data_IF_841431355435
#
_entry.id   IF_841431355435
#
_cell.length_a   1.000
_cell.length_b   1.000
_cell.length_c   1.000
_cell.angle_alpha   90.00
_cell.angle_beta   90.00
_cell.angle_gamma   90.00
#
_symmetry.space_group_name_H-M   'P 1'
#
loop_
_entity.id
_entity.type
_entity.pdbx_description
1 polymer ?
#
# COMPACT_ATOMS: atom_id res chain seq x y z
N UNK A 1 -60.80 -60.37 -35.30
CA UNK A 1 -61.69 -61.40 -34.61
C UNK A 1 -61.06 -61.44 -33.08
N UNK A 2 -60.98 -61.40 -32.53
CA UNK A 2 -61.22 -61.63 -30.77
C UNK A 2 -60.75 -60.92 -30.07
N UNK A 3 -60.40 -60.55 -28.78
CA UNK A 3 -61.38 -60.25 -27.70
C UNK A 3 -60.82 -59.27 -26.74
N UNK A 4 -61.60 -58.12 -26.34
CA UNK A 4 -61.87 -57.37 -25.16
C UNK A 4 -61.61 -57.87 -24.09
N UNK A 5 -60.28 -57.77 -23.13
CA UNK A 5 -60.98 -57.85 -21.38
C UNK A 5 -60.55 -56.69 -20.97
N UNK A 6 -60.92 -55.85 -20.31
CA UNK A 6 -61.21 -55.35 -19.42
C UNK A 6 -59.96 -55.31 -17.72
N UNK A 7 -59.31 -55.04 -17.51
CA UNK A 7 -59.02 -55.09 -16.18
C UNK A 7 -58.70 -54.19 -15.66
N UNK A 8 -59.65 -53.49 -14.61
CA UNK A 8 -59.69 -52.73 -13.51
C UNK A 8 -58.87 -52.67 -12.45
N UNK A 9 -57.92 -51.70 -12.61
CA UNK A 9 -57.10 -51.06 -10.86
C UNK A 9 -57.17 -49.80 -10.44
N UNK A 10 -57.79 -50.29 -9.33
CA UNK A 10 -58.02 -48.90 -8.25
C UNK A 10 -56.69 -48.18 -7.85
N UNK A 11 -56.46 -46.73 -8.23
CA UNK A 11 -55.51 -46.39 -7.91
C UNK A 11 -55.58 -46.00 -6.37
N UNK A 12 -54.04 -46.64 -5.33
CA UNK A 12 -53.72 -46.76 -3.98
C UNK A 12 -53.29 -45.29 -4.01
N UNK A 13 -54.03 -44.57 -3.46
CA UNK A 13 -53.29 -43.27 -3.00
C UNK A 13 -52.31 -43.36 -1.88
N UNK A 14 -51.13 -43.22 -2.10
CA UNK A 14 -49.78 -43.15 -1.02
C UNK A 14 -49.83 -41.79 -0.83
N UNK A 15 -50.32 -41.23 0.35
CA UNK A 15 -50.20 -39.62 0.87
C UNK A 15 -48.75 -39.71 1.60
N UNK A 16 -47.67 -38.96 0.64
CA UNK A 16 -45.78 -38.89 1.32
C UNK A 16 -46.15 -37.70 2.34
N UNK A 17 -45.93 -37.68 2.98
CA UNK A 17 -46.00 -36.73 4.22
C UNK A 17 -44.31 -36.16 4.33
N UNK A 18 -43.94 -35.21 3.49
CA UNK A 18 -42.92 -34.85 3.38
C UNK A 18 -42.75 -33.87 4.82
N UNK A 19 -42.38 -34.52 6.26
CA UNK A 19 -41.71 -33.16 7.09
C UNK A 19 -41.00 -32.64 6.70
N UNK A 20 -41.06 -31.32 6.77
CA UNK A 20 -40.10 -30.17 6.23
C UNK A 20 -39.46 -29.90 7.77
N UNK A 21 -38.54 -30.67 8.24
CA UNK A 21 -37.27 -30.02 9.53
C UNK A 21 -36.69 -28.76 8.74
N UNK A 22 -37.27 -27.88 9.74
CA UNK A 22 -36.82 -26.41 9.35
C UNK A 22 -35.36 -26.32 10.54
N UNK A 23 -34.03 -27.03 9.72
CA UNK A 23 -32.77 -26.60 10.64
C UNK A 23 -33.01 -25.04 10.82
N UNK A 24 -33.36 -24.93 12.51
CA UNK A 24 -32.88 -23.05 12.54
C UNK A 24 -31.28 -23.82 13.06
N UNK A 25 -30.87 -22.55 12.02
CA UNK A 25 -28.99 -22.39 12.05
C UNK A 25 -29.57 -21.38 12.83
N UNK A 26 -29.01 -21.30 14.34
CA UNK A 26 -29.04 -20.59 15.41
C UNK A 26 -27.42 -20.16 14.99
N UNK A 27 -27.21 -18.66 14.54
CA UNK A 27 -25.90 -18.11 14.17
C UNK A 27 -25.70 -18.02 15.73
N UNK A 28 -24.68 -18.65 15.99
CA UNK A 28 -24.15 -18.27 17.18
C UNK A 28 -23.21 -16.77 17.17
N UNK A 29 -23.52 -15.80 18.85
CA UNK A 29 -23.38 -14.78 18.44
C UNK A 29 -21.81 -14.51 18.35
N UNK A 30 -21.89 -13.20 17.35
CA UNK A 30 -19.96 -12.92 17.29
C UNK A 30 -20.04 -12.42 18.22
N UNK A 31 -19.21 -13.27 19.57
CA UNK A 31 -18.49 -12.60 20.68
C UNK A 31 -18.01 -11.16 20.07
N UNK A 32 -18.76 -10.21 20.31
CA UNK A 32 -17.61 -9.00 20.28
C UNK A 32 -16.23 -9.13 21.23
N UNK A 33 -14.85 -8.90 20.60
CA UNK A 33 -14.00 -8.88 21.69
C UNK A 33 -14.48 -7.49 22.63
N UNK A 34 -14.06 -7.85 24.09
CA UNK A 34 -13.61 -7.55 25.31
C UNK A 34 -12.96 -6.14 24.22
N UNK A 35 -13.52 -4.45 24.86
CA UNK A 35 -13.04 -3.67 25.04
C UNK A 35 -11.76 -3.91 25.53
N UNK A 36 -10.69 -3.08 25.28
CA UNK A 36 -9.22 -2.92 25.74
C UNK A 36 -8.85 -1.31 25.88
N UNK A 37 -8.67 -0.94 27.54
CA UNK A 37 -7.92 0.46 27.61
C UNK A 37 -6.19 0.02 27.89
N UNK A 38 -5.65 0.73 26.33
CA UNK A 38 -4.20 1.15 26.80
C UNK A 38 -4.06 2.28 27.43
N UNK A 39 -3.00 2.07 28.49
CA UNK A 39 -3.09 3.11 29.45
C UNK A 39 -1.85 4.03 29.82
N UNK A 40 -1.30 5.04 30.42
CA UNK A 40 -0.33 5.85 30.47
C UNK A 40 0.37 5.76 29.54
N UNK A 41 0.48 6.31 28.38
CA UNK A 41 1.25 5.83 27.18
C UNK A 41 1.51 7.77 26.63
N UNK A 42 2.78 7.30 25.78
CA UNK A 42 2.92 8.61 25.32
C UNK A 42 2.44 8.60 23.64
N UNK A 43 1.66 9.51 23.30
CA UNK A 43 1.03 9.32 21.84
C UNK A 43 1.91 10.01 20.96
N UNK A 44 2.09 9.51 19.83
CA UNK A 44 2.62 10.54 18.53
C UNK A 44 1.55 10.18 17.85
N UNK A 45 0.44 11.21 17.33
CA UNK A 45 -0.82 10.76 16.97
C UNK A 45 -1.02 10.56 14.91
N UNK A 46 0.56 10.58 14.50
CA UNK A 46 0.56 11.13 13.08
C UNK A 46 0.02 12.20 12.37
N UNK A 47 -0.46 12.88 13.17
CA UNK A 47 -1.10 14.42 12.51
C UNK A 47 0.26 15.31 11.99
N UNK A 48 1.53 15.24 12.48
CA UNK A 48 2.30 16.34 12.97
C UNK A 48 2.49 16.63 14.02
N UNK A 49 1.32 16.37 14.88
CA UNK A 49 1.43 17.49 15.84
C UNK A 49 2.53 16.93 17.21
N UNK A 50 2.69 17.79 17.71
CA UNK A 50 3.89 17.02 19.06
C UNK A 50 3.63 15.82 19.69
N UNK A 51 4.13 14.96 20.51
CA UNK A 51 3.89 13.84 21.09
C UNK A 51 2.95 14.21 22.33
N UNK A 52 1.93 13.40 23.28
CA UNK A 52 1.59 13.91 24.26
C UNK A 52 1.92 12.61 24.98
N UNK A 53 2.22 13.07 26.77
CA UNK A 53 2.49 12.38 27.50
C UNK A 53 1.07 11.61 28.57
N UNK A 54 1.30 10.93 28.96
CA UNK A 54 -0.34 10.20 29.98
C UNK A 54 -1.37 10.25 29.30
N UNK A 55 -1.31 9.72 27.92
CA UNK A 55 -2.88 9.44 27.69
C UNK A 55 -3.46 7.94 27.74
N UNK A 56 -4.66 7.59 27.43
CA UNK A 56 -5.20 6.56 27.76
C UNK A 56 -6.03 6.87 26.19
N UNK A 57 -6.16 5.36 25.69
CA UNK A 57 -6.36 4.98 24.53
C UNK A 57 -7.41 3.71 24.66
N UNK A 58 -8.67 4.04 24.05
CA UNK A 58 -10.12 2.58 24.57
C UNK A 58 -10.26 2.32 23.14
N UNK A 59 -9.89 1.12 22.89
CA UNK A 59 -10.78 0.25 21.96
C UNK A 59 -11.99 -0.48 21.96
N UNK A 60 -12.66 -0.19 21.28
CA UNK A 60 -13.61 -1.59 21.26
C UNK A 60 -14.05 -1.96 19.57
N UNK A 61 -13.72 -3.48 19.53
CA UNK A 61 -13.37 -3.90 18.22
C UNK A 61 -12.64 -3.74 17.54
N UNK A 62 -12.52 -3.08 16.37
CA UNK A 62 -11.62 -2.57 15.33
C UNK A 62 -11.13 -0.97 15.65
N UNK A 63 -11.75 -0.65 16.51
CA UNK A 63 -11.98 0.81 16.10
C UNK A 63 -11.27 1.97 17.70
N UNK A 64 -10.89 2.44 17.43
CA UNK A 64 -10.27 3.80 18.69
C UNK A 64 -12.21 4.30 18.81
N UNK A 65 -12.00 4.32 19.89
CA UNK A 65 -13.28 4.51 20.53
C UNK A 65 -13.45 5.97 21.44
N UNK A 66 -12.11 6.28 22.33
CA UNK A 66 -11.80 7.35 22.65
C UNK A 66 -10.49 7.80 22.53
N UNK A 67 -10.00 8.63 23.02
CA UNK A 67 -8.30 9.08 23.38
C UNK A 67 -8.43 10.12 24.37
N UNK A 68 -7.30 10.11 25.34
CA UNK A 68 -7.63 10.78 26.31
C UNK A 68 -6.81 10.96 27.84
N UNK A 69 -6.54 11.81 28.38
CA UNK A 69 -5.61 12.08 29.56
C UNK A 69 -6.08 10.87 30.58
N UNK A 70 -4.24 10.25 31.07
CA UNK A 70 -4.57 9.42 32.01
C UNK A 70 -5.43 9.66 32.69
N UNK A 71 -6.83 7.85 33.45
CA UNK A 71 -7.35 8.14 33.99
C UNK A 71 -8.78 8.59 33.73
N UNK A 72 -8.91 9.93 32.62
CA UNK A 72 -9.96 10.35 31.59
C UNK A 72 -11.06 9.72 31.31
N UNK A 73 -10.89 8.24 30.96
CA UNK A 73 -11.71 7.42 30.23
C UNK A 73 -12.09 5.75 31.21
N UNK A 74 -11.56 6.01 32.39
CA UNK A 74 -12.04 4.99 33.22
C UNK A 74 -13.97 4.86 33.55
N UNK A 75 -14.83 5.72 33.25
CA UNK A 75 -15.86 5.75 33.44
C UNK A 75 -16.33 4.77 32.56
N UNK A 76 -15.87 4.88 31.00
CA UNK A 76 -16.16 4.70 29.85
C UNK A 76 -15.69 3.32 29.90
N UNK A 77 -14.85 2.45 30.22
CA UNK A 77 -14.11 1.73 30.47
C UNK A 77 -13.91 0.72 31.45
N UNK A 78 -15.25 0.90 31.91
CA UNK A 78 -15.47 -0.22 33.48
C UNK A 78 -15.26 -1.50 32.92
N UNK A 79 -15.57 -2.28 31.99
CA UNK A 79 -15.71 -3.69 31.37
C UNK A 79 -14.33 -4.21 30.44
N UNK A 80 -13.34 -2.84 30.23
CA UNK A 80 -12.32 -3.12 29.41
C UNK A 80 -11.89 -4.05 30.21
N UNK A 81 -10.45 -4.84 29.61
CA UNK A 81 -9.15 -5.44 29.73
C UNK A 81 -8.27 -4.00 29.68
N UNK A 82 -7.61 -3.88 31.11
CA UNK A 82 -5.96 -2.66 30.72
C UNK A 82 -4.71 -3.40 30.77
N UNK A 83 -4.62 -2.55 29.68
CA UNK A 83 -3.01 -2.96 29.23
C UNK A 83 -2.09 -1.45 29.90
N UNK A 84 -1.32 -1.84 31.46
CA UNK A 84 -0.60 -0.56 31.04
C UNK A 84 0.85 -0.53 30.20
N UNK A 85 0.79 0.61 29.50
CA UNK A 85 1.90 0.73 28.56
C UNK A 85 2.83 2.27 29.26
N UNK A 86 3.41 2.26 30.91
CA UNK A 86 4.11 3.63 31.05
C UNK A 86 5.41 3.05 30.41
N UNK A 87 6.15 4.23 30.12
CA UNK A 87 7.33 4.23 29.52
C UNK A 87 7.21 4.19 28.20
N UNK A 88 6.30 3.75 27.66
CA UNK A 88 5.71 3.00 26.56
C UNK A 88 5.69 4.35 25.12
N UNK A 89 5.35 4.14 23.78
CA UNK A 89 5.13 4.97 22.99
C UNK A 89 4.46 4.60 22.12
N UNK A 90 3.14 5.25 21.77
CA UNK A 90 1.89 4.55 20.78
C UNK A 90 2.83 5.64 19.02
N UNK A 91 2.68 4.85 18.17
CA UNK A 91 2.48 5.88 16.73
C UNK A 91 1.69 4.96 16.05
N UNK A 92 0.54 5.47 15.48
CA UNK A 92 -0.13 4.95 14.02
C UNK A 92 0.34 3.84 13.59
N UNK A 93 0.09 3.08 12.58
CA UNK A 93 0.78 1.79 12.17
C UNK A 93 1.52 2.31 11.09
N UNK A 94 2.23 1.67 10.41
CA UNK A 94 3.37 2.21 9.71
C UNK A 94 2.44 1.77 8.20
N UNK A 95 2.45 1.83 6.59
CA UNK A 95 2.21 2.19 5.99
C UNK A 95 2.99 2.06 4.61
N UNK A 96 3.06 0.82 4.47
CA UNK A 96 4.39 0.89 3.08
C UNK A 96 3.43 1.17 1.93
N UNK A 97 3.70 2.69 1.08
CA UNK A 97 2.79 2.89 0.03
C UNK A 97 3.68 2.23 -1.18
N UNK A 98 4.17 1.36 -1.40
CA UNK A 98 4.52 0.48 -2.71
C UNK A 98 5.28 -0.79 -2.57
N UNK A 99 4.13 -1.56 -2.67
CA UNK A 99 4.85 -3.24 -2.77
C UNK A 99 4.42 -3.79 -3.90
N UNK A 100 4.88 -4.89 -3.96
CA UNK A 100 4.69 -5.88 -4.79
C UNK A 100 4.55 -7.39 -4.59
N UNK A 101 3.11 -8.37 -4.07
CA UNK A 101 2.95 -9.40 -3.41
C UNK A 101 2.62 -10.37 -4.40
N UNK A 102 2.40 -10.37 -5.73
CA UNK A 102 1.83 -11.14 -6.55
C UNK A 102 3.00 -11.14 -7.80
N UNK A 103 3.84 -10.98 -8.24
CA UNK A 103 4.64 -11.11 -9.31
C UNK A 103 6.16 -11.83 -9.26
N UNK A 104 5.82 -12.44 -9.77
CA UNK A 104 4.85 -13.70 -9.74
C UNK A 104 4.14 -13.77 -8.74
N UNK A 105 2.85 -14.76 -9.09
CA UNK A 105 2.10 -14.94 -7.89
C UNK A 105 2.79 -16.21 -7.16
N UNK A 106 2.82 -16.06 -5.91
CA UNK A 106 3.41 -17.01 -4.95
C UNK A 106 2.74 -16.76 -3.48
N UNK A 107 1.72 -16.93 -3.24
CA UNK A 107 1.30 -17.59 -2.28
C UNK A 107 1.70 -17.42 -0.68
N UNK A 108 3.28 -18.55 -0.84
CA UNK A 108 3.77 -19.26 0.13
C UNK A 108 4.85 -17.72 0.82
N UNK A 109 5.35 -17.26 -0.61
CA UNK A 109 6.05 -15.93 -0.21
C UNK A 109 5.23 -14.69 0.18
N UNK A 110 3.95 -14.49 -0.63
CA UNK A 110 3.33 -13.44 -0.16
C UNK A 110 3.34 -13.15 1.06
N UNK A 111 2.96 -14.34 1.58
CA UNK A 111 2.33 -14.57 2.88
C UNK A 111 3.78 -14.20 4.29
N UNK A 112 4.91 -15.00 3.77
CA UNK A 112 5.65 -14.79 4.50
C UNK A 112 6.26 -13.05 4.76
N UNK A 113 6.53 -12.57 3.77
CA UNK A 113 6.63 -11.31 3.22
C UNK A 113 5.62 -10.54 4.30
N UNK A 114 4.33 -10.81 3.94
CA UNK A 114 3.01 -9.74 5.12
C UNK A 114 3.26 -10.07 6.14
N UNK A 115 3.51 -11.14 6.57
CA UNK A 115 4.01 -11.19 8.32
C UNK A 115 5.61 -10.74 8.70
N UNK A 116 6.32 -10.66 8.06
CA UNK A 116 7.27 -9.59 8.27
C UNK A 116 6.99 -8.28 8.63
N UNK A 117 6.18 -7.78 7.59
CA UNK A 117 5.67 -6.61 7.68
C UNK A 117 4.94 -6.20 8.98
N UNK A 118 4.26 -7.34 9.27
CA UNK A 118 2.84 -6.89 10.08
C UNK A 118 3.53 -6.85 11.46
N UNK A 119 4.37 -8.02 11.84
CA UNK A 119 5.44 -7.80 12.73
C UNK A 119 6.20 -6.66 13.19
N UNK A 120 6.29 -6.45 11.93
CA UNK A 120 7.34 -5.06 11.63
C UNK A 120 6.66 -3.68 11.95
N UNK A 121 5.14 -3.87 12.59
CA UNK A 121 4.59 -2.14 12.74
C UNK A 121 3.81 -1.82 11.90
N UNK A 122 4.06 -2.08 10.32
CA UNK A 122 3.19 -2.47 8.91
C UNK A 122 1.93 -2.48 9.15
N UNK A 123 0.76 -1.94 9.41
CA UNK A 123 -0.47 -2.31 9.03
C UNK A 123 -1.49 -2.48 7.94
N UNK A 124 -0.79 -1.51 7.09
CA UNK A 124 -1.66 -1.41 5.59
C UNK A 124 -0.30 -1.31 4.73
N UNK A 125 -0.91 -2.32 3.48
CA UNK A 125 0.62 -1.67 1.87
C UNK A 125 -0.16 -1.30 1.01
N UNK A 126 0.09 -0.86 -0.33
CA UNK A 126 -0.07 -0.25 -1.22
C UNK A 126 0.68 -1.51 -2.61
N UNK A 127 -0.24 -2.34 -2.53
CA UNK A 127 0.56 -2.85 -4.02
C UNK A 127 -0.50 -2.35 -5.25
N UNK A 128 1.08 -2.82 -6.21
CA UNK A 128 0.96 -1.61 -7.44
C UNK A 128 1.00 -2.42 -8.80
N UNK A 129 0.08 -2.92 -8.88
CA UNK A 129 -0.54 -4.33 -9.71
C UNK A 129 0.24 -5.09 -10.32
N UNK A 130 -0.32 -6.10 -9.51
CA UNK A 130 0.42 -7.42 -9.78
C UNK A 130 -0.88 -8.26 -10.32
N UNK A 131 -0.92 -9.54 -10.35
CA UNK A 131 -2.16 -10.37 -10.46
C UNK A 131 -3.12 -9.81 -9.43
N UNK A 132 -4.21 -9.55 -10.15
CA UNK A 132 -5.29 -9.31 -8.71
C UNK A 132 -5.92 -10.13 -8.23
N UNK A 133 -6.19 -11.70 -8.77
CA UNK A 133 -6.62 -12.68 -8.30
C UNK A 133 -6.37 -12.75 -7.16
N UNK A 134 -4.60 -13.26 -7.01
CA UNK A 134 -3.74 -13.54 -5.96
C UNK A 134 -3.97 -12.37 -5.09
N UNK A 135 -3.74 -11.35 -5.09
CA UNK A 135 -3.61 -10.09 -4.33
C UNK A 135 -4.77 -9.72 -3.89
N UNK A 136 -6.23 -10.05 -4.03
CA UNK A 136 -7.43 -9.39 -3.90
C UNK A 136 -7.68 -11.28 -2.74
N UNK A 137 -7.36 -12.14 -2.86
CA UNK A 137 -7.49 -13.25 -1.94
C UNK A 137 -6.68 -12.87 -0.77
N UNK A 138 -4.91 -12.11 -0.72
CA UNK A 138 -4.36 -12.14 0.35
C UNK A 138 -5.28 -11.09 1.30
N UNK A 139 -5.35 -9.87 0.42
CA UNK A 139 -6.15 -8.79 0.77
C UNK A 139 -7.30 -9.37 1.68
N UNK A 140 -8.68 -10.24 1.23
CA UNK A 140 -9.53 -10.65 1.47
C UNK A 140 -8.53 -11.58 3.10
N UNK A 141 -8.19 -12.45 2.52
CA UNK A 141 -7.30 -13.34 3.86
C UNK A 141 -6.97 -12.57 5.37
N UNK A 142 -6.13 -11.51 4.81
CA UNK A 142 -5.67 -10.59 5.50
C UNK A 142 -7.05 -9.71 6.61
N UNK A 143 -8.03 -9.15 5.58
CA UNK A 143 -8.99 -8.52 6.43
C UNK A 143 -10.03 -9.36 7.62
N UNK A 144 -9.89 -10.82 6.70
CA UNK A 144 -10.78 -11.74 8.31
C UNK A 144 -10.15 -12.22 9.06
N UNK A 145 -8.89 -11.72 9.39
CA UNK A 145 -7.46 -12.41 10.28
C UNK A 145 -7.42 -13.92 9.43
N UNK A 146 -7.20 -14.46 8.70
CA UNK A 146 -6.83 -15.86 8.48
C UNK A 146 -5.44 -16.08 8.28
N UNK A 147 -4.87 -14.84 8.01
CA UNK A 147 -3.69 -14.75 7.88
C UNK A 147 -3.06 -13.63 8.71
N UNK A 148 -1.84 -13.19 9.46
CA UNK A 148 -1.28 -12.26 9.85
C UNK A 148 -0.40 -11.57 9.13
N UNK A 149 -1.14 -10.21 8.64
CA UNK A 149 -0.96 -9.65 7.16
C UNK A 149 -1.60 -7.92 7.29
N UNK A 150 -0.73 -6.56 7.05
CA UNK A 150 -0.94 -5.62 6.75
C UNK A 150 -2.41 -5.38 5.91
N UNK A 151 -3.39 -4.78 6.31
CA UNK A 151 -4.77 -4.62 5.15
C UNK A 151 -3.77 -3.97 3.71
N UNK A 152 -4.54 -4.65 2.68
CA UNK A 152 -3.87 -4.78 1.40
C UNK A 152 -4.95 -3.58 0.62
N UNK A 153 -4.15 -2.69 -0.19
CA UNK A 153 -5.05 -2.01 -1.23
C UNK A 153 -4.19 -1.72 -2.08
N UNK A 154 -5.14 -2.37 -2.74
CA UNK A 154 -4.17 -2.48 -4.62
C UNK A 154 -4.75 -1.88 -5.76
N UNK A 155 -3.59 -2.07 -7.08
CA UNK A 155 -4.23 -1.02 -8.28
C UNK A 155 -4.21 -1.82 -9.31
N UNK A 156 -5.34 -2.22 -10.22
CA UNK A 156 -5.28 -2.36 -11.79
C UNK A 156 -4.05 -1.77 -12.73
N UNK A 157 -3.60 -2.13 -13.81
CA UNK A 157 -2.34 -1.63 -14.49
C UNK A 157 -3.24 -1.03 -15.45
N UNK A 158 -2.80 0.65 -16.35
CA UNK A 158 -2.94 0.45 -17.81
C UNK A 158 -1.75 0.87 -17.68
N UNK A 159 -1.40 0.50 -18.94
CA UNK A 159 -0.13 1.04 -19.90
C UNK A 159 -0.20 0.89 -21.44
N UNK A 160 0.49 1.47 -22.62
CA UNK A 160 0.57 1.31 -23.97
C UNK A 160 0.87 0.33 -24.17
N UNK A 161 0.31 -0.28 -25.49
CA UNK A 161 0.37 -1.90 -25.72
C UNK A 161 2.07 -2.27 -25.51
N UNK A 162 2.97 -1.43 -26.04
CA UNK A 162 4.66 -1.94 -26.16
C UNK A 162 4.69 -2.32 -24.68
N UNK A 163 4.17 -1.93 -23.60
CA UNK A 163 4.91 -2.25 -22.62
C UNK A 163 4.08 -3.85 -22.10
N UNK A 164 3.03 -4.52 -22.72
CA UNK A 164 2.72 -5.64 -22.70
C UNK A 164 3.72 -6.75 -23.44
N UNK A 165 4.81 -6.20 -23.95
CA UNK A 165 5.78 -7.03 -24.55
C UNK A 165 6.78 -7.53 -22.93
N UNK A 166 6.81 -6.73 -22.07
CA UNK A 166 7.11 -7.28 -20.56
C UNK A 166 7.14 -9.13 -20.40
N UNK A 167 8.21 -9.24 -20.31
CA UNK A 167 7.66 -10.68 -19.49
C UNK A 167 7.30 -11.01 -18.25
N UNK A 168 7.27 -10.27 -17.39
CA UNK A 168 6.60 -9.95 -15.92
C UNK A 168 4.96 -9.60 -16.29
N UNK A 169 4.53 -9.55 -17.23
CA UNK A 169 2.95 -9.48 -17.58
C UNK A 169 2.99 -10.86 -17.77
N UNK A 170 3.18 -11.46 -18.77
CA UNK A 170 3.14 -13.17 -18.53
C UNK A 170 2.62 -13.62 -17.58
N UNK A 171 3.54 -13.26 -16.53
CA UNK A 171 3.12 -14.03 -15.08
C UNK A 171 1.88 -13.54 -13.93
N UNK A 172 1.90 -12.54 -14.70
CA UNK A 172 1.02 -11.70 -13.90
C UNK A 172 -0.49 -11.59 -14.11
N UNK A 173 -0.64 -11.82 -15.70
CA UNK A 173 -1.85 -12.35 -16.78
C UNK A 173 -2.11 -13.33 -17.30
N UNK A 174 -1.80 -14.67 -16.35
CA UNK A 174 -1.87 -16.19 -16.94
C UNK A 174 -3.34 -16.36 -16.98
N UNK A 175 -3.58 -16.53 -18.79
CA UNK A 175 -4.58 -16.88 -18.87
C UNK A 175 -5.49 -16.20 -19.64
N UNK A 176 -5.15 -15.08 -19.81
CA UNK A 176 -5.56 -13.50 -20.32
C UNK A 176 -4.46 -13.38 -21.29
N UNK A 177 -4.48 -13.31 -22.95
CA UNK A 177 -3.52 -12.58 -23.44
C UNK A 177 -3.02 -11.18 -23.03
N UNK A 178 -1.28 -10.88 -23.22
CA UNK A 178 -0.93 -9.73 -22.50
C UNK A 178 -1.99 -8.58 -23.02
N UNK A 179 -2.27 -7.47 -21.77
CA UNK A 179 -2.94 -6.51 -21.89
C UNK A 179 -4.65 -6.80 -22.42
N UNK A 180 -5.18 -7.51 -21.97
CA UNK A 180 -6.64 -7.78 -21.91
C UNK A 180 -7.25 -8.18 -20.57
N UNK A 181 -6.15 -8.89 -19.39
CA UNK A 181 -6.99 -8.97 -18.44
C UNK A 181 -7.51 -7.70 -17.75
N UNK A 182 -8.51 -7.92 -17.35
CA UNK A 182 -9.41 -6.90 -16.38
C UNK A 182 -8.23 -6.03 -15.28
N UNK A 183 -7.50 -6.38 -14.68
CA UNK A 183 -6.47 -5.61 -14.12
C UNK A 183 -5.16 -5.23 -14.60
N UNK A 184 -4.83 -5.81 -15.22
CA UNK A 184 -3.33 -5.66 -16.57
C UNK A 184 -3.99 -5.16 -18.27
N UNK A 185 -4.37 -3.89 -18.72
CA UNK A 185 -5.13 -3.50 -19.53
C UNK A 185 -4.39 -2.90 -20.55
N UNK A 186 -3.72 -3.15 -21.71
CA UNK A 186 -3.12 -2.38 -22.87
C UNK A 186 -4.38 -0.96 -23.26
N UNK A 187 -3.70 -0.10 -23.23
CA UNK A 187 -4.79 1.23 -23.41
C UNK A 187 -4.62 1.83 -24.89
N UNK A 188 -5.43 2.11 -25.69
CA UNK A 188 -5.13 2.45 -27.45
C UNK A 188 -6.02 3.49 -28.07
N UNK A 189 -6.30 4.01 -29.15
CA UNK A 189 -7.35 4.90 -29.62
C UNK A 189 -8.24 4.30 -29.68
N UNK A 190 -8.56 2.89 -29.26
CA UNK A 190 -9.92 2.38 -30.03
C UNK A 190 -10.36 1.83 -28.40
N UNK A 191 -9.34 2.20 -27.60
CA UNK A 191 -10.42 1.60 -25.97
C UNK A 191 -11.49 2.76 -25.68
N UNK A 192 -12.65 1.71 -25.06
CA UNK A 192 -13.26 2.53 -24.46
C UNK A 192 -13.07 2.88 -23.40
N UNK A 193 -12.82 3.79 -22.50
CA UNK A 193 -12.16 4.08 -21.24
C UNK A 193 -13.24 3.93 -20.35
N UNK A 194 -14.56 4.11 -20.60
CA UNK A 194 -15.66 4.20 -19.43
C UNK A 194 -15.77 2.18 -19.21
N UNK A 195 -15.52 1.38 -20.21
CA UNK A 195 -15.91 -0.09 -19.92
C UNK A 195 -14.34 -0.48 -19.03
N UNK A 196 -13.07 -0.07 -19.80
CA UNK A 196 -11.86 -0.25 -19.05
C UNK A 196 -11.81 0.05 -17.72
N UNK A 197 -12.34 1.26 -17.27
CA UNK A 197 -12.00 1.63 -15.73
C UNK A 197 -12.93 0.53 -15.07
N UNK A 198 -14.60 0.64 -15.74
CA UNK A 198 -15.37 -0.39 -14.82
C UNK A 198 -14.61 -2.10 -14.61
N UNK A 199 -14.22 -2.18 -15.89
CA UNK A 199 -13.33 -3.57 -15.58
C UNK A 199 -12.63 -3.62 -14.24
N UNK A 200 -11.79 -2.91 -14.49
CA UNK A 200 -10.56 -2.25 -13.36
C UNK A 200 -11.41 -2.32 -12.13
N UNK A 201 -12.17 -1.37 -12.16
CA UNK A 201 -13.15 -1.23 -10.43
C UNK A 201 -13.31 -2.41 -9.96
N UNK A 202 -14.12 -3.56 -11.33
CA UNK A 202 -14.66 -4.96 -11.15
C UNK A 202 -13.92 -6.14 -10.22
N UNK A 203 -12.72 -5.36 -10.09
CA UNK A 203 -11.55 -6.39 -9.91
C UNK A 203 -11.38 -6.08 -8.23
N UNK A 204 -12.43 -5.06 -7.53
CA UNK A 204 -12.12 -4.54 -6.32
C UNK A 204 -10.71 -3.64 -6.10
N UNK A 205 -10.62 -3.38 -7.11
CA UNK A 205 -8.92 -2.39 -7.28
C UNK A 205 -9.03 -1.34 -6.33
N UNK A 206 -8.48 -0.20 -5.41
CA UNK A 206 -8.54 0.96 -4.80
C UNK A 206 -8.29 1.69 -6.09
N UNK A 207 -7.47 1.20 -6.43
CA UNK A 207 -6.84 2.87 -8.15
C UNK A 207 -6.37 2.03 -9.13
N UNK A 208 -6.57 3.19 -10.01
CA UNK A 208 -5.24 2.22 -11.39
C UNK A 208 -4.31 2.79 -11.29
N UNK A 209 -3.28 2.15 -11.72
CA UNK A 209 -1.46 2.54 -11.76
C UNK A 209 -1.61 2.83 -13.38
N UNK A 210 -1.60 3.98 -13.45
CA UNK A 210 -1.33 4.21 -14.83
C UNK A 210 0.92 3.94 -15.07
N UNK A 211 1.58 3.24 -15.68
CA UNK A 211 2.62 2.53 -15.87
C UNK A 211 3.32 3.28 -16.54
N UNK A 212 3.29 2.67 -18.15
CA UNK A 212 4.23 3.54 -19.04
C UNK A 212 4.01 3.65 -20.43
N UNK A 213 4.62 3.78 -21.84
CA UNK A 213 4.22 3.88 -22.79
C UNK A 213 3.29 4.39 -23.13
N UNK A 214 2.55 5.54 -23.14
CA UNK A 214 1.49 5.90 -22.95
C UNK A 214 1.62 7.42 -23.32
N UNK A 215 1.01 8.22 -24.25
CA UNK A 215 1.20 9.48 -24.41
C UNK A 215 0.03 10.72 -23.37
N UNK A 216 0.66 11.84 -23.04
CA UNK A 216 0.01 12.82 -22.34
C UNK A 216 -1.40 12.91 -22.20
N UNK A 217 -2.22 12.99 -23.01
CA UNK A 217 -3.73 12.92 -23.66
C UNK A 217 -4.06 11.88 -23.36
N UNK A 218 -3.55 10.71 -23.07
CA UNK A 218 -4.15 9.53 -22.97
C UNK A 218 -4.21 8.97 -21.52
N UNK A 219 -3.25 9.58 -20.67
CA UNK A 219 -2.99 9.34 -19.41
C UNK A 219 -4.43 10.35 -18.77
N UNK A 220 -4.23 11.92 -19.21
CA UNK A 220 -4.77 12.46 -18.51
C UNK A 220 -6.83 11.91 -18.92
N UNK A 221 -6.84 11.15 -20.15
CA UNK A 221 -8.05 10.78 -20.13
C UNK A 221 -8.59 9.76 -19.31
N UNK A 222 -7.92 8.86 -19.28
CA UNK A 222 -7.84 7.63 -18.10
C UNK A 222 -8.29 8.02 -16.67
N UNK A 223 -7.46 9.41 -16.22
CA UNK A 223 -7.41 9.90 -15.06
C UNK A 223 -9.00 10.40 -14.79
N UNK A 224 -9.46 11.09 -15.75
CA UNK A 224 -10.69 12.16 -16.13
C UNK A 224 -11.82 10.79 -15.88
N UNK A 225 -11.69 9.84 -16.63
CA UNK A 225 -12.83 8.74 -16.54
C UNK A 225 -12.45 7.81 -15.22
N UNK A 226 -11.18 7.95 -14.89
CA UNK A 226 -11.11 7.34 -13.55
C UNK A 226 -12.25 7.86 -12.03
N UNK A 227 -11.73 9.44 -12.11
CA UNK A 227 -12.22 10.28 -10.85
C UNK A 227 -13.85 10.05 -11.25
N UNK A 228 -14.01 10.26 -12.77
CA UNK A 228 -15.58 10.08 -12.24
C UNK A 228 -16.45 9.15 -12.23
N UNK A 229 -15.41 7.75 -12.20
CA UNK A 229 -15.95 6.58 -11.27
C UNK A 229 -15.59 6.45 -10.02
N UNK A 230 -14.87 7.38 -9.05
CA UNK A 230 -14.38 7.63 -8.11
C UNK A 230 -13.28 6.10 -7.34
N UNK A 231 -12.32 6.18 -8.16
CA UNK A 231 -11.14 5.62 -8.22
C UNK A 231 -10.00 6.52 -8.76
N UNK A 232 -8.75 6.45 -7.53
CA UNK A 232 -7.51 7.12 -7.33
C UNK A 232 -6.43 6.81 -8.41
N UNK A 233 -5.83 7.41 -9.05
CA UNK A 233 -4.97 7.25 -10.14
C UNK A 233 -3.16 7.32 -9.12
N UNK A 234 -2.81 6.32 -9.08
CA UNK A 234 -1.64 5.91 -9.22
C UNK A 234 -0.44 5.97 -10.30
N UNK A 235 0.75 6.73 -10.49
CA UNK A 235 1.26 6.91 -11.67
C UNK A 235 2.54 6.89 -11.31
N UNK A 236 3.74 5.89 -12.64
CA UNK A 236 4.93 6.65 -12.14
C UNK A 236 4.95 8.21 -12.58
N UNK A 237 6.26 9.00 -12.14
CA UNK A 237 6.47 10.25 -12.35
C UNK A 237 6.78 10.65 -13.39
N UNK A 238 7.37 9.41 -14.76
CA UNK A 238 7.40 9.78 -15.95
C UNK A 238 6.72 8.47 -16.59
N UNK A 239 5.71 8.65 -17.41
CA UNK A 239 5.40 6.94 -18.10
C UNK A 239 5.75 7.14 -19.35
N UNK A 240 6.58 8.02 -20.08
CA UNK A 240 7.18 8.00 -21.73
C UNK A 240 6.38 7.66 -22.61
N UNK A 241 6.46 8.35 -23.63
CA UNK A 241 6.83 9.53 -23.69
C UNK A 241 6.66 10.89 -22.64
N UNK A 242 5.38 10.64 -22.03
CA UNK A 242 4.84 11.96 -21.36
C UNK A 242 5.39 12.12 -20.26
N UNK A 243 5.83 13.50 -19.95
CA UNK A 243 6.92 14.05 -19.07
C UNK A 243 6.42 14.10 -17.79
N UNK A 244 7.02 14.14 -16.68
CA UNK A 244 6.44 14.61 -15.19
C UNK A 244 5.56 15.52 -15.00
N UNK A 245 5.50 16.69 -15.96
CA UNK A 245 4.93 18.02 -15.81
C UNK A 245 3.57 17.74 -16.46
N UNK A 246 3.36 17.08 -17.28
CA UNK A 246 1.81 16.24 -17.82
C UNK A 246 1.44 15.35 -17.35
N UNK A 247 1.73 14.05 -16.63
CA UNK A 247 1.56 13.07 -15.37
C UNK A 247 1.19 13.88 -14.06
N UNK A 248 1.81 15.03 -13.84
CA UNK A 248 0.58 16.01 -12.75
C UNK A 248 -0.28 16.41 -13.41
N UNK A 249 -0.45 17.11 -14.50
CA UNK A 249 -1.52 18.20 -14.75
C UNK A 249 -2.42 16.97 -15.46
N UNK A 250 -1.92 15.87 -15.98
CA UNK A 250 -3.18 15.04 -16.22
C UNK A 250 -4.05 14.48 -14.64
N UNK A 251 -3.40 15.00 -13.67
CA UNK A 251 -4.43 14.99 -12.21
C UNK A 251 -4.26 13.65 -11.19
N UNK A 252 -2.91 13.04 -11.62
CA UNK A 252 -2.51 11.99 -11.00
C UNK A 252 -2.84 12.33 -9.29
N UNK A 253 -3.25 11.07 -8.61
CA UNK A 253 -3.43 11.57 -7.17
C UNK A 253 -2.36 11.40 -6.43
N UNK A 254 -1.60 9.93 -6.77
CA UNK A 254 -0.24 9.63 -6.51
C UNK A 254 1.09 9.50 -7.81
N UNK A 255 2.10 9.93 -7.43
CA UNK A 255 3.36 10.01 -8.53
C UNK A 255 4.12 9.15 -7.84
N UNK A 256 5.01 8.05 -8.48
CA UNK A 256 5.85 7.11 -7.95
C UNK A 256 6.79 7.36 -8.36
N UNK A 257 8.24 7.54 -7.63
CA UNK A 257 9.64 7.58 -8.00
C UNK A 257 10.22 8.79 -8.25
N UNK A 258 10.83 9.55 -7.02
CA UNK A 258 11.84 11.08 -7.02
C UNK A 258 12.35 10.77 -7.96
N UNK A 259 13.15 10.56 -8.67
CA UNK A 259 14.09 9.95 -9.49
C UNK A 259 13.93 10.12 -11.04
N UNK A 260 12.46 9.64 -11.37
CA UNK A 260 11.98 10.07 -12.32
C UNK A 260 11.16 11.43 -12.81
N UNK A 261 11.53 12.32 -11.44
CA UNK A 261 10.83 13.91 -11.71
C UNK A 261 12.59 14.75 -12.59
N UNK A 262 13.13 13.53 -12.68
CA UNK A 262 14.75 14.31 -13.13
C UNK A 262 14.69 14.30 -14.90
N UNK A 263 13.89 13.36 -15.53
CA UNK A 263 13.46 13.40 -16.75
C UNK A 263 12.80 14.53 -17.49
N UNK A 264 12.02 15.63 -16.56
CA UNK A 264 11.58 16.68 -16.88
C UNK A 264 12.57 17.60 -17.60
N UNK A 265 14.34 17.55 -16.92
CA UNK A 265 15.34 18.29 -17.42
C UNK A 265 15.75 18.29 -18.78
N UNK A 266 15.42 16.99 -19.43
CA UNK A 266 15.87 16.18 -20.50
C UNK A 266 15.42 16.95 -21.75
N UNK A 267 15.98 17.49 -22.80
CA UNK A 267 15.43 18.33 -24.11
C UNK A 267 14.76 17.27 -24.78
N UNK A 268 15.04 15.76 -25.02
CA UNK A 268 13.88 14.58 -25.71
C UNK A 268 13.49 13.69 -23.46
N UNK A 269 12.94 13.52 -24.10
CA UNK A 269 11.84 12.76 -23.81
C UNK A 269 12.15 11.25 -24.07
N UNK A 270 12.35 10.27 -23.50
CA UNK A 270 12.78 8.72 -23.88
C UNK A 270 10.93 8.45 -24.36
N UNK A 271 11.37 7.70 -25.72
CA UNK A 271 10.00 6.84 -26.44
C UNK A 271 9.44 5.77 -25.60
N UNK A 272 9.71 4.96 -25.21
CA UNK A 272 9.70 3.87 -24.05
C UNK A 272 10.05 3.45 -22.70
N UNK A 273 9.19 3.15 -22.09
CA UNK A 273 9.75 2.55 -20.50
C UNK A 273 10.87 1.96 -21.19
N UNK A 274 11.50 0.68 -21.82
CA UNK A 274 12.56 -0.10 -21.84
C UNK A 274 13.60 0.54 -22.33
N UNK A 275 13.54 2.16 -22.84
CA UNK A 275 14.69 2.67 -23.01
C UNK A 275 15.43 2.96 -21.74
N UNK A 276 16.47 2.34 -21.20
CA UNK A 276 16.97 2.63 -20.10
C UNK A 276 18.48 3.99 -19.64
N UNK A 277 18.23 5.08 -20.88
CA UNK A 277 18.89 6.25 -20.82
C UNK A 277 18.45 6.39 -19.35
N UNK A 278 19.69 6.97 -19.08
CA UNK A 278 19.87 7.39 -17.62
C UNK A 278 19.83 9.08 -18.28
N UNK A 279 19.09 10.06 -16.55
CA UNK A 279 18.86 11.16 -16.72
C UNK A 279 20.38 11.68 -17.19
N UNK A 280 20.31 13.03 -17.64
CA UNK A 280 21.79 13.50 -17.87
C UNK A 280 21.84 14.58 -16.79
N UNK A 281 22.35 14.09 -15.36
CA UNK A 281 21.97 14.87 -14.21
C UNK A 281 23.09 16.27 -14.22
N UNK A 282 23.62 16.49 -15.61
CA UNK A 282 24.70 17.53 -15.70
C UNK A 282 23.53 18.89 -16.06
N UNK A 283 22.37 18.49 -16.53
CA UNK A 283 21.40 19.61 -17.04
C UNK A 283 20.65 20.05 -15.37
N UNK A 284 20.90 19.27 -14.29
CA UNK A 284 20.46 19.66 -13.74
C UNK A 284 20.82 21.00 -12.24
N UNK A 285 20.55 21.04 -11.43
CA UNK A 285 21.17 22.17 -10.31
C UNK A 285 22.41 21.04 -9.84
N UNK A 286 23.43 21.63 -9.63
CA UNK A 286 24.68 20.78 -8.92
C UNK A 286 23.83 20.66 -7.29
N UNK A 287 23.69 21.97 -6.67
CA UNK A 287 23.49 21.86 -5.00
C UNK A 287 21.89 22.68 -5.31
N UNK A 288 21.53 22.79 -4.10
CA UNK A 288 20.42 23.75 -3.62
C UNK A 288 19.30 22.51 -4.35
N UNK A 289 17.93 24.10 -5.16
CA UNK A 289 17.32 23.21 -5.44
C UNK A 289 17.48 23.56 -6.89
N UNK A 290 17.06 22.46 -7.85
CA UNK A 290 16.67 22.16 -9.04
C UNK A 290 15.14 23.46 -9.63
N UNK A 291 15.95 24.27 -10.06
CA UNK A 291 14.30 25.39 -10.98
C UNK A 291 13.52 24.54 -11.92
N UNK A 292 13.82 23.30 -12.66
CA UNK A 292 12.85 22.88 -13.38
C UNK A 292 11.56 21.85 -12.41
N UNK A 293 12.81 21.19 -10.98
CA UNK A 293 12.04 20.34 -10.30
C UNK A 293 11.02 20.63 -9.36
N UNK A 294 11.51 22.53 -9.14
CA UNK A 294 10.51 23.15 -8.39
C UNK A 294 9.53 23.69 -9.20
N UNK A 295 9.23 24.25 -10.39
CA UNK A 295 7.80 24.42 -11.08
C UNK A 295 6.72 22.78 -11.21
N UNK A 296 7.59 21.94 -11.09
CA UNK A 296 7.11 20.03 -10.90
C UNK A 296 6.63 20.63 -9.30
N UNK A 297 7.01 20.58 -8.27
CA UNK A 297 6.70 20.69 -7.15
C UNK A 297 5.38 21.83 -6.73
N UNK A 298 5.90 23.16 -7.26
CA UNK A 298 4.58 24.21 -7.59
C UNK A 298 3.00 23.35 -8.34
N UNK A 299 3.26 22.75 -8.92
CA UNK A 299 2.24 21.97 -10.10
C UNK A 299 1.85 20.72 -8.78
N UNK A 300 2.11 20.03 -8.27
CA UNK A 300 1.61 19.29 -7.50
C UNK A 300 1.04 19.95 -6.31
N UNK A 301 1.55 20.86 -5.39
CA UNK A 301 1.14 21.67 -4.49
C UNK A 301 -0.30 22.03 -5.08
N UNK A 302 -0.50 22.59 -6.03
CA UNK A 302 -1.83 22.70 -6.73
C UNK A 302 -2.59 21.94 -6.91
N UNK A 303 -2.20 20.94 -7.32
CA UNK A 303 -3.14 19.42 -7.78
C UNK A 303 -3.37 19.17 -6.41
N UNK A 304 -2.80 18.78 -5.28
CA UNK A 304 -2.33 18.13 -4.30
C UNK A 304 -2.35 16.82 -4.42
N UNK A 305 -1.04 16.34 -5.30
CA UNK A 305 -0.56 15.47 -5.58
C UNK A 305 0.24 15.04 -4.72
N UNK A 306 0.36 13.56 -4.19
CA UNK A 306 1.41 13.08 -3.29
C UNK A 306 2.63 12.39 -4.02
N UNK A 307 3.79 12.71 -3.58
CA UNK A 307 5.10 11.67 -3.72
C UNK A 307 4.99 10.80 -2.98
N UNK A 308 5.46 9.26 -3.89
CA UNK A 308 5.43 7.93 -3.18
C UNK A 308 7.19 8.51 -3.77
N UNK A 309 8.22 8.33 -2.88
CA UNK A 309 9.31 8.92 -3.39
C UNK A 309 10.09 7.69 -3.82
N UNK A 310 9.95 6.38 -3.08
CA UNK A 310 10.92 5.30 -3.27
C UNK A 310 12.36 5.19 -3.00
N UNK A 311 12.90 6.49 -2.10
CA UNK A 311 13.82 6.41 -2.23
C UNK A 311 15.04 5.92 -1.97
N UNK A 312 14.91 4.88 -0.80
CA UNK A 312 15.58 4.08 -0.43
C UNK A 312 16.31 2.44 -1.64
N UNK A 313 15.63 2.71 -2.26
CA UNK A 313 15.34 1.77 -3.35
C UNK A 313 17.02 2.10 -4.59
N UNK A 314 16.80 3.63 -4.64
CA UNK A 314 17.70 4.14 -5.69
C UNK A 314 19.18 4.39 -5.34
N UNK A 315 18.49 4.60 -3.88
CA UNK A 315 20.66 4.70 -2.73
C UNK A 315 20.78 2.57 -3.05
N UNK A 316 19.76 2.13 -2.50
CA UNK A 316 20.17 0.56 -2.74
C UNK A 316 20.50 -0.05 -4.44
N UNK A 317 19.93 0.34 -5.48
CA UNK A 317 20.62 0.21 -6.86
C UNK A 317 21.64 0.85 -6.85
N UNK A 318 22.27 1.80 -6.51
CA UNK A 318 23.39 2.32 -6.55
C UNK A 318 24.67 1.89 -5.70
N UNK A 319 24.30 1.29 -4.71
CA UNK A 319 24.73 0.51 -4.07
C UNK A 319 25.23 -0.83 -4.81
N UNK A 320 24.36 -1.48 -5.12
CA UNK A 320 24.27 -2.65 -6.09
C UNK A 320 25.18 -2.46 -7.29
N UNK A 321 25.18 -1.27 -8.03
CA UNK A 321 25.81 -0.87 -9.05
C UNK A 321 27.54 -0.81 -9.07
N UNK A 322 27.69 -0.43 -8.27
CA UNK A 322 29.06 -0.09 -7.32
C UNK A 322 29.26 -1.76 -7.02
N UNK A 323 28.78 -2.42 -6.43
CA UNK A 323 29.36 -3.84 -6.25
C UNK A 323 29.60 -4.83 -6.77
N UNK A 324 28.26 -4.09 -8.84
CA UNK A 324 28.37 -5.21 -9.82
C UNK A 324 28.46 -4.47 -10.52
N UNK A 325 29.15 -3.93 -11.77
CA UNK A 325 29.34 -3.00 -12.21
C UNK A 325 28.06 -3.18 -14.02
N UNK A 326 28.35 -4.62 -14.16
CA UNK A 326 27.44 -5.47 -14.48
C UNK A 326 26.08 -4.95 -14.99
N UNK A 327 25.48 -5.01 -13.07
CA UNK A 327 23.93 -4.28 -13.32
C UNK A 327 23.44 -3.13 -13.90
N UNK A 328 21.77 -3.34 -14.01
CA UNK A 328 21.33 -2.38 -15.13
C UNK A 328 22.04 -0.92 -14.99
N UNK A 329 21.89 0.17 -15.79
CA UNK A 329 22.00 1.29 -15.61
C UNK A 329 21.21 2.22 -14.44
N UNK A 330 21.34 3.23 -13.67
CA UNK A 330 20.83 3.14 -13.37
C UNK A 330 19.99 4.58 -13.69
N UNK A 331 18.79 4.77 -13.49
CA UNK A 331 17.97 6.27 -14.33
C UNK A 331 18.66 7.03 -13.56
N UNK A 332 19.05 7.65 -11.98
CA UNK A 332 19.81 8.51 -11.70
C UNK A 332 20.33 8.16 -9.83
N UNK A 333 20.98 9.20 -10.05
CA UNK A 333 21.95 8.58 -8.88
C UNK A 333 21.15 8.51 -7.41
N UNK A 334 22.09 7.67 -6.20
CA UNK A 334 21.02 7.47 -5.10
C UNK A 334 21.63 9.29 -4.57
N UNK A 335 22.33 10.46 -4.87
CA UNK A 335 22.98 11.20 -4.15
C UNK A 335 22.06 12.38 -5.00
N UNK A 336 20.90 12.03 -6.37
CA UNK A 336 20.54 13.03 -6.96
C UNK A 336 19.27 12.85 -5.97
N UNK A 337 18.44 11.20 -6.29
CA UNK A 337 17.76 10.65 -5.27
C UNK A 337 17.28 11.40 -4.21
N UNK A 338 18.68 11.71 -3.09
CA UNK A 338 18.29 12.55 -2.00
C UNK A 338 18.01 13.84 -2.10
N UNK A 339 18.86 14.76 -3.21
CA UNK A 339 18.64 16.40 -3.34
C UNK A 339 17.18 16.56 -3.97
N UNK A 340 16.30 16.07 -4.70
CA UNK A 340 14.99 15.79 -5.25
C UNK A 340 13.93 15.58 -3.92
N UNK A 341 14.11 14.76 -3.13
CA UNK A 341 13.36 14.42 -2.21
C UNK A 341 13.63 15.28 -0.81
N UNK A 342 14.69 15.86 -0.48
CA UNK A 342 14.93 16.97 0.31
C UNK A 342 14.67 18.33 -0.49
N UNK A 343 14.34 18.68 -1.62
CA UNK A 343 13.39 19.77 -2.06
C UNK A 343 12.14 19.54 -2.28
N UNK A 344 11.41 18.46 -2.13
CA UNK A 344 10.07 17.78 -2.20
C UNK A 344 9.28 18.13 -1.05
N UNK A 345 10.33 18.03 0.15
CA UNK A 345 9.80 17.87 1.35
C UNK A 345 10.33 20.02 1.46
N UNK A 346 10.82 20.59 1.43
CA UNK A 346 11.21 22.08 1.55
C UNK A 346 10.25 22.57 0.79
N UNK A 347 9.64 22.07 -0.03
CA UNK A 347 8.66 22.61 -1.26
C UNK A 347 7.42 22.21 -0.36
N UNK A 348 7.13 21.68 0.85
CA UNK A 348 5.34 21.12 1.65
C UNK A 348 4.73 20.06 0.25
N UNK A 349 5.72 18.95 -0.23
CA UNK A 349 5.21 18.16 -0.68
C UNK A 349 4.46 16.97 -0.18
N UNK A 350 3.56 16.57 0.19
CA UNK A 350 3.45 15.15 1.14
C UNK A 350 4.22 14.42 0.09
N UNK A 351 4.92 13.67 1.22
CA UNK A 351 5.92 12.42 0.78
C UNK A 351 5.48 11.05 1.42
N UNK A 352 5.23 9.98 0.76
CA UNK A 352 4.36 8.88 1.45
C UNK A 352 5.73 7.67 1.75
N UNK A 353 5.61 6.79 2.39
CA UNK A 353 6.69 5.92 2.07
C UNK A 353 6.42 4.48 1.55
N UNK A 354 6.97 4.30 0.55
CA UNK A 354 7.08 3.36 -0.78
C UNK A 354 8.59 2.68 -0.56
N UNK A 355 8.56 1.57 -0.88
CA UNK A 355 9.15 0.70 -0.62
C UNK A 355 9.92 0.31 -2.15
N UNK A 356 8.97 -0.43 -2.70
CA UNK A 356 9.36 -1.31 -4.14
C UNK A 356 10.41 -2.02 -4.12
N UNK A 357 10.49 -2.77 -3.67
CA UNK A 357 11.45 -3.93 -3.33
C UNK A 357 11.07 -5.09 -2.08
N UNK A 358 12.07 -6.18 -2.01
CA UNK A 358 11.45 -6.79 -1.15
C UNK A 358 13.16 -7.48 -0.74
N UNK A 359 13.48 -7.27 0.73
CA UNK A 359 14.81 -7.64 1.38
C UNK A 359 14.55 -9.10 1.70
N UNK A 360 15.94 -10.10 1.68
CA UNK A 360 16.18 -11.46 1.66
C UNK A 360 15.62 -11.63 2.96
N UNK A 361 15.60 -12.95 2.84
CA UNK A 361 14.36 -13.69 4.16
C UNK A 361 15.63 -13.60 5.97
N UNK A 362 17.09 -13.21 5.47
CA UNK A 362 17.94 -13.33 6.57
C UNK A 362 17.70 -11.72 7.36
N UNK A 363 16.66 -10.66 6.75
CA UNK A 363 16.19 -9.56 7.02
C UNK A 363 14.95 -9.46 8.38
N UNK A 364 14.85 -9.10 9.31
CA UNK A 364 13.69 -9.19 10.27
C UNK A 364 13.08 -8.64 10.17
N UNK A 365 13.41 -7.43 9.64
CA UNK A 365 12.57 -5.93 9.76
C UNK A 365 12.07 -5.28 8.45
N UNK A 366 10.71 -5.04 8.41
CA UNK A 366 10.31 -4.86 6.47
C UNK A 366 11.26 -3.66 6.12
N UNK A 367 10.96 -3.47 5.02
CA UNK A 367 11.72 -2.82 4.20
C UNK A 367 11.60 -0.95 4.11
N UNK A 368 10.06 -0.80 4.45
CA UNK A 368 9.64 0.59 5.18
C UNK A 368 10.82 0.77 5.95
N UNK A 369 11.48 0.29 7.11
CA UNK A 369 12.06 1.01 7.76
C UNK A 369 13.34 1.47 7.20
N UNK A 370 13.45 0.83 6.01
CA UNK A 370 14.79 1.57 5.21
C UNK A 370 14.42 2.82 4.40
N UNK A 371 13.21 2.88 4.57
CA UNK A 371 12.64 4.46 4.06
C UNK A 371 12.41 5.22 5.06
N UNK A 372 12.38 4.62 5.81
CA UNK A 372 12.37 5.97 6.88
C UNK A 372 13.35 6.36 7.67
N UNK A 373 14.81 5.83 7.85
CA UNK A 373 15.73 6.28 7.85
C UNK A 373 16.27 6.86 6.45
N UNK A 374 16.35 6.32 5.39
CA UNK A 374 16.71 7.44 4.22
C UNK A 374 15.83 8.41 4.41
N UNK A 375 14.28 8.70 4.79
CA UNK A 375 13.74 10.02 5.03
C UNK A 375 14.51 10.97 6.26
N UNK A 376 15.05 10.19 7.53
CA UNK A 376 15.31 11.15 8.16
C UNK A 376 16.67 11.42 8.12
N UNK A 377 17.61 10.16 8.05
CA UNK A 377 19.02 10.23 7.97
C UNK A 377 19.88 10.77 6.56
N UNK A 378 19.39 10.64 5.41
CA UNK A 378 20.25 10.64 3.80
C UNK A 378 18.73 12.80 3.65
N UNK A 379 17.46 12.31 3.39
CA UNK A 379 17.05 13.91 3.29
C UNK A 379 16.89 14.55 4.72
N UNK A 380 17.35 14.33 5.85
CA UNK A 380 17.07 15.19 7.00
C UNK A 380 15.84 15.82 7.25
N UNK A 381 14.91 14.55 6.62
CA UNK A 381 13.48 15.31 7.51
C UNK A 381 13.64 14.66 8.96
N UNK A 382 12.84 15.85 9.82
CA UNK A 382 12.58 15.67 11.67
C UNK A 382 11.87 13.99 11.90
N UNK A 383 12.16 13.28 12.47
CA UNK A 383 11.36 11.69 12.85
C UNK A 383 9.59 12.33 12.92
N UNK A 384 9.50 13.15 13.39
CA UNK A 384 8.19 13.57 13.57
C UNK A 384 7.13 13.45 12.11
N UNK A 385 8.03 14.25 10.85
CA UNK A 385 7.58 14.48 10.13
C UNK A 385 7.73 13.07 9.11
N UNK A 386 8.93 12.44 9.37
CA UNK A 386 9.01 10.65 9.07
C UNK A 386 7.33 9.65 9.56
N UNK A 387 7.43 10.00 10.62
CA UNK A 387 5.92 9.35 11.13
C UNK A 387 4.94 9.79 10.48
N UNK A 388 4.70 11.13 10.64
CA UNK A 388 3.51 11.46 9.57
C UNK A 388 3.73 10.72 8.38
N UNK A 389 4.73 10.90 7.32
CA UNK A 389 4.45 10.42 6.17
C UNK A 389 4.18 9.05 6.02
N UNK A 390 5.19 8.36 6.94
CA UNK A 390 4.73 6.82 7.12
C UNK A 390 3.41 6.35 7.43
N UNK A 391 2.50 7.16 7.89
CA UNK A 391 1.36 6.74 8.66
C UNK A 391 0.16 7.93 7.91
N UNK A 392 -0.32 8.83 7.87
CA UNK A 392 -1.46 10.00 7.55
C UNK A 392 -1.02 9.72 6.40
N UNK A 393 0.37 10.63 5.79
CA UNK A 393 0.40 10.68 4.22
C UNK A 393 0.34 9.01 3.54
N UNK A 394 0.37 7.77 4.14
CA UNK A 394 0.60 6.80 3.54
C UNK A 394 -1.09 6.84 3.21
N UNK A 395 -2.36 6.36 4.33
CA UNK A 395 -3.58 6.87 4.26
C UNK A 395 -3.86 7.32 3.17
N UNK A 396 -3.46 9.05 3.17
CA UNK A 396 -4.39 9.27 1.75
C UNK A 396 -3.79 8.96 0.79
N UNK A 397 -2.41 8.54 0.55
CA UNK A 397 -2.04 7.70 -0.70
C UNK A 397 -2.55 6.60 -0.81
N UNK A 398 -2.87 5.93 0.27
CA UNK A 398 -4.53 4.61 -0.03
C UNK A 398 -5.51 4.87 -0.45
N UNK A 399 -6.19 6.68 -0.03
CA UNK A 399 -7.33 7.05 0.24
C UNK A 399 -8.45 6.35 1.08
N UNK A 400 -7.13 6.08 2.07
CA UNK A 400 -8.29 5.85 3.45
C UNK A 400 -7.89 6.87 4.96
N UNK A 401 -7.16 8.23 4.49
CA UNK A 401 -6.89 8.83 6.05
C UNK A 401 -8.47 8.88 6.84
N UNK A 402 -9.58 8.93 6.23
CA UNK A 402 -10.61 9.03 6.80
C UNK A 402 -10.71 7.69 7.91
N UNK A 403 -9.88 6.34 7.99
CA UNK A 403 -10.19 5.26 8.30
C UNK A 403 -9.72 5.18 9.40
N UNK A 404 -7.99 5.60 8.49
CA UNK A 404 -6.59 5.33 9.59
C UNK A 404 -5.37 6.25 9.09
N UNK A 405 -4.63 5.78 9.91
CA UNK A 405 -3.01 6.42 9.39
C UNK A 405 -3.32 7.61 10.65
N UNK A 406 -3.82 8.14 11.62
CA UNK A 406 -3.54 8.65 12.98
C UNK A 406 -4.53 7.92 14.33
N UNK A 407 -3.84 8.58 15.39
CA UNK A 407 -4.48 7.67 16.42
C UNK A 407 -5.55 8.98 17.01
N UNK A 408 -7.18 8.94 16.26
CA UNK A 408 -7.99 9.61 16.33
C UNK A 408 -9.06 8.43 16.76
N UNK A 409 -10.26 9.21 17.46
CA UNK A 409 -11.92 8.19 18.05
C UNK A 409 -12.33 8.35 16.63
N UNK A 410 -12.51 6.63 16.34
CA UNK A 410 -13.38 6.64 15.11
C UNK A 410 -12.36 5.72 14.37
N UNK A 411 -11.61 6.12 13.86
CA UNK A 411 -10.33 5.56 13.26
C UNK A 411 -10.66 3.96 13.58
N UNK A 412 -9.65 2.98 12.81
CA UNK A 412 -9.10 1.85 13.13
C UNK A 412 -8.40 1.66 13.80
N UNK A 413 -8.32 0.87 14.83
CA UNK A 413 -7.40 0.43 16.55
C UNK A 413 -5.96 -0.34 15.08
N UNK A 414 -5.11 0.97 14.37
CA UNK A 414 -3.98 0.57 13.69
C UNK A 414 -2.97 1.25 14.56
N UNK A 415 -1.86 0.35 15.69
CA UNK A 415 -1.31 1.17 15.63
C UNK A 415 0.27 0.51 16.32
N UNK A 416 1.34 0.99 16.21
CA UNK A 416 2.63 0.45 16.98
C UNK A 416 2.88 0.67 18.39
N UNK A 417 2.89 -0.16 19.50
CA UNK A 417 3.65 0.26 20.62
C UNK A 417 5.12 0.01 20.46
N UNK A 418 5.58 1.20 21.14
CA UNK A 418 7.64 1.21 21.04
C UNK A 418 7.75 1.41 22.69
N UNK A 419 8.99 0.62 22.62
CA UNK A 419 9.75 0.55 23.92
C UNK A 419 10.26 1.75 24.01
N UNK A 420 11.02 2.56 22.97
CA UNK A 420 11.46 3.62 23.15
C UNK A 420 11.00 4.94 22.22
N UNK A 421 11.40 6.08 22.61
CA UNK A 421 11.08 7.30 21.57
C UNK A 421 11.50 7.31 20.40
N UNK A 422 10.87 7.38 19.02
CA UNK A 422 10.86 7.12 18.17
C UNK A 422 11.48 8.74 17.58
N UNK A 423 10.98 9.51 18.58
CA UNK A 423 11.26 11.10 17.84
C UNK A 423 12.83 11.56 18.47
N UNK A 424 13.56 10.75 19.37
CA UNK A 424 15.00 11.08 19.66
C UNK A 424 15.68 10.50 18.81
N UNK A 425 14.94 9.05 18.21
CA UNK A 425 16.21 8.20 16.95
C UNK A 425 15.25 7.72 16.27
N UNK A 426 14.98 7.48 15.12
CA UNK A 426 13.92 7.60 14.06
C UNK A 426 14.76 5.40 14.04
N UNK A 427 15.86 4.84 14.62
CA UNK A 427 15.94 3.58 14.50
C UNK A 427 15.37 2.98 15.82
N UNK A 428 14.69 3.71 16.68
CA UNK A 428 13.34 3.46 17.59
C UNK A 428 12.50 2.81 17.14
N UNK A 429 11.91 3.04 15.61
CA UNK A 429 10.73 2.26 15.40
C UNK A 429 11.14 0.73 15.10
N UNK A 430 12.38 0.31 15.26
CA UNK A 430 12.53 -0.96 15.96
C UNK A 430 12.54 -1.75 16.67
N UNK A 431 12.18 -0.99 17.57
CA UNK A 431 11.66 -1.40 19.12
C UNK A 431 10.39 -1.44 19.25
N UNK A 432 9.58 -2.00 18.62
CA UNK A 432 8.80 -2.62 18.82
C UNK A 432 8.34 -3.89 19.84
N UNK A 433 7.30 -3.84 20.60
CA UNK A 433 6.54 -4.43 21.51
C UNK A 433 5.60 -4.91 20.95
N UNK A 434 4.61 -4.18 20.37
CA UNK A 434 3.72 -5.18 19.83
C UNK A 434 3.11 -4.04 18.42
N UNK A 435 2.46 -4.78 17.59
CA UNK A 435 1.70 -3.98 16.67
C UNK A 435 0.07 -4.27 16.89
N UNK A 436 -0.77 -3.14 16.91
CA UNK A 436 -2.65 -3.81 16.83
C UNK A 436 -2.38 -3.37 15.78
N UNK A 437 -3.44 -4.31 14.88
CA UNK A 437 -4.44 -4.06 13.63
C UNK A 437 -5.76 -4.30 13.49
N UNK A 438 -6.64 -3.44 13.58
CA UNK A 438 -8.31 -3.12 14.29
C UNK A 438 -8.54 -4.27 14.85
N UNK A 439 -7.61 -3.49 16.48
CA UNK A 439 -8.13 -3.81 17.57
C UNK A 439 -7.33 -5.46 17.98
N UNK A 440 -6.93 -6.02 17.02
CA UNK A 440 -6.27 -7.50 17.59
C UNK A 440 -4.52 -7.14 17.64
N UNK A 441 -4.11 -7.46 18.81
CA UNK A 441 -2.81 -7.45 19.21
C UNK A 441 -1.81 -8.70 18.89
N UNK A 442 -0.59 -8.08 17.72
CA UNK A 442 0.35 -8.78 17.37
C UNK A 442 1.64 -8.56 17.97
N UNK A 443 1.73 -9.47 19.25
CA UNK A 443 3.38 -9.08 19.70
C UNK A 443 4.30 -9.12 19.12
N UNK A 444 5.52 -8.74 19.30
CA UNK A 444 6.90 -8.92 18.17
C UNK A 444 7.64 -10.23 19.02
N UNK A 445 7.50 -10.72 19.96
CA UNK A 445 8.10 -11.87 20.56
C UNK A 445 7.83 -13.03 20.01
N UNK A 446 6.46 -13.08 19.21
CA UNK A 446 5.27 -14.01 18.24
C UNK A 446 6.03 -14.01 16.90
N UNK A 447 6.65 -13.31 16.47
CA UNK A 447 7.01 -13.31 15.23
C UNK A 447 8.31 -14.19 15.04
N UNK A 448 7.75 -15.32 13.57
CA UNK A 448 8.28 -16.63 13.14
C UNK A 448 9.12 -15.48 11.75
N UNK A 449 10.74 -15.70 11.96
CA UNK A 449 11.36 -15.07 11.04
C UNK A 449 11.16 -15.95 9.35
N UNK A 450 11.53 -15.52 8.36
CA UNK A 450 11.02 -15.85 7.21
C UNK A 450 11.98 -17.07 6.91
N UNK A 451 12.01 -18.24 6.28
CA UNK A 451 12.71 -19.34 5.57
C UNK A 451 13.32 -18.83 4.34
N UNK A 452 14.35 -19.46 3.79
CA UNK A 452 14.71 -19.20 2.02
C UNK A 452 13.20 -20.02 1.54
N UNK A 453 13.25 -21.50 2.06
CA UNK A 453 11.98 -22.16 1.21
C UNK A 453 10.77 -21.02 0.65
N UNK A 454 10.66 -20.25 1.90
CA UNK A 454 9.30 -19.89 2.01
C UNK A 454 9.81 -18.20 1.03
N UNK A 455 10.65 -17.85 0.67
CA UNK A 455 10.90 -16.85 0.07
C UNK A 455 11.19 -17.51 -1.19
N UNK A 456 11.34 -18.76 -1.63
CA UNK A 456 11.82 -19.59 -2.75
C UNK A 456 13.38 -19.06 -3.50
N UNK A 457 13.73 -19.24 -2.57
CA UNK A 457 15.52 -19.07 -2.99
C UNK A 457 16.26 -20.44 -2.20
N UNK A 458 15.26 -21.25 -2.92
CA UNK A 458 15.60 -22.89 -2.37
C UNK A 458 17.18 -22.78 -3.26
N UNK A 459 18.16 -23.48 -2.86
CA UNK A 459 19.55 -23.71 -2.96
C UNK A 459 19.89 -24.49 -4.63
#
# INVERSE_FOLDING_TARGET
>A
MITDRACSSTPLRVLCFMGLAASMIVAAPVQSAEPVLYENVAVIDGTGSAARADQDILVDGERIVAVGARGSLDARATTARRVDLSGRFIIPGLIDSHVHLATPPNRTRAEAILRRQLYGGVTAVRDMADDLRSVGELARASLVGEIAAPDIYYAALMAGPPFFEDPRVLSVSRGFSPGTAPWMQAIDDKTDLRIAVAMARGTSASAIKIYADMPAARAKAITTEAHRQKMMIWAHSAIFPARPAEVIAAGADVISHVCYLAYEAQPKMLDAYEDRTPVDEDLLAKTGDDPVVARLYQAMRKHGTILDATGSLFVKFEAARKADPKAKPLRCTGARTIQLTQQAWRAGIPISTGTDYVDPAADTWPEVHRELRYLANDVGMPPLDVIHSATLVGARAAGRDKDMGSIEPGKLANFVVLTADPLVDIDNIERIEMTVKRGREYPRADFTPLTKKEMGDDD
#
